data_IF_497849879140
#
_entry.id   IF_497849879140
#
_cell.length_a   1.000
_cell.length_b   1.000
_cell.length_c   1.000
_cell.angle_alpha   90.00
_cell.angle_beta   90.00
_cell.angle_gamma   90.00
#
_symmetry.space_group_name_H-M   'P 1'
#
loop_
_entity.id
_entity.type
_entity.pdbx_description
1 polymer ?
#
# COMPACT_ATOMS: atom_id res chain seq x y z
N UNK A 1 -28.36 31.77 11.17
CA UNK A 1 -29.80 31.11 11.45
C UNK A 1 -29.57 29.57 10.70
N UNK A 2 -30.00 28.36 11.83
CA UNK A 2 -29.71 26.89 11.41
C UNK A 2 -30.84 26.09 10.98
N UNK A 3 -31.16 25.50 9.81
CA UNK A 3 -32.66 25.04 9.96
C UNK A 3 -31.63 23.45 9.50
N UNK A 4 -32.19 22.82 9.86
CA UNK A 4 -33.09 21.60 10.22
C UNK A 4 -33.41 20.61 9.23
N UNK A 5 -32.96 19.30 9.63
CA UNK A 5 -33.82 17.99 9.07
C UNK A 5 -33.73 16.65 10.12
N UNK A 6 -34.82 16.51 9.86
CA UNK A 6 -35.80 15.27 11.16
C UNK A 6 -35.93 14.27 9.99
N UNK A 7 -35.22 13.22 10.86
CA UNK A 7 -35.47 11.55 10.51
C UNK A 7 -35.72 10.88 11.77
N UNK A 8 -36.52 10.15 12.33
CA UNK A 8 -37.35 9.08 12.14
C UNK A 8 -36.86 8.42 11.88
N UNK A 9 -36.43 7.11 12.69
CA UNK A 9 -36.96 6.40 13.73
C UNK A 9 -37.55 5.24 13.58
N UNK A 10 -37.14 4.10 13.65
CA UNK A 10 -37.96 2.80 13.39
C UNK A 10 -36.88 1.51 14.18
N UNK A 11 -36.77 1.09 15.52
CA UNK A 11 -36.51 0.14 16.11
C UNK A 11 -37.03 -1.04 15.68
N UNK A 12 -36.70 -2.21 15.15
CA UNK A 12 -37.82 -3.05 15.30
C UNK A 12 -37.28 -4.37 15.86
N UNK A 13 -37.57 -3.98 17.73
CA UNK A 13 -37.05 -5.11 18.52
C UNK A 13 -38.02 -6.53 17.88
N UNK A 14 -37.81 -7.65 17.80
CA UNK A 14 -38.42 -8.49 17.80
C UNK A 14 -37.67 -9.59 18.43
N UNK A 15 -38.59 -9.90 20.02
CA UNK A 15 -38.28 -11.29 20.82
C UNK A 15 -38.60 -12.26 20.42
N UNK A 16 -37.23 -13.03 20.58
CA UNK A 16 -37.10 -14.34 20.24
C UNK A 16 -37.80 -15.29 21.74
N UNK A 17 -38.91 -15.39 22.11
CA UNK A 17 -39.34 -16.80 23.19
C UNK A 17 -40.51 -17.65 22.54
N UNK A 18 -39.72 -18.97 22.36
CA UNK A 18 -40.74 -20.33 22.41
C UNK A 18 -42.08 -20.05 22.41
N UNK A 19 -42.52 -21.75 22.47
CA UNK A 19 -42.04 -22.88 22.16
C UNK A 19 -42.07 -24.40 21.76
N UNK A 20 -41.39 -25.29 21.94
CA UNK A 20 -41.51 -26.72 21.81
C UNK A 20 -42.61 -27.12 22.02
N UNK A 21 -44.12 -27.92 20.92
CA UNK A 21 -44.76 -29.01 21.59
C UNK A 21 -44.86 -29.83 20.37
N UNK A 22 -44.83 -30.84 20.10
CA UNK A 22 -45.03 -32.26 20.39
C UNK A 22 -46.58 -32.87 20.33
N UNK A 23 -47.03 -33.72 19.62
CA UNK A 23 -48.57 -34.34 19.50
C UNK A 23 -49.59 -33.85 19.37
N UNK A 24 -49.87 -34.32 18.14
CA UNK A 24 -51.24 -35.27 18.04
C UNK A 24 -51.66 -35.68 16.72
N UNK A 25 -52.06 -36.83 16.57
CA UNK A 25 -52.69 -37.38 15.24
C UNK A 25 -54.23 -36.53 14.66
N UNK A 26 -54.42 -37.02 13.51
CA UNK A 26 -55.88 -36.16 13.26
C UNK A 26 -56.08 -36.53 11.45
N UNK A 27 -56.40 -37.25 10.77
CA UNK A 27 -56.87 -37.52 9.41
C UNK A 27 -57.92 -36.50 8.98
N UNK A 28 -57.37 -35.76 8.02
CA UNK A 28 -58.43 -34.85 7.35
C UNK A 28 -57.97 -35.26 5.65
N UNK A 29 -58.86 -36.03 4.76
CA UNK A 29 -58.84 -35.69 3.37
C UNK A 29 -59.21 -34.59 3.30
N UNK A 30 -58.51 -33.78 2.21
CA UNK A 30 -58.92 -32.33 1.38
C UNK A 30 -58.25 -32.78 0.02
N UNK A 31 -59.51 -33.20 -0.85
CA UNK A 31 -59.06 -33.26 -2.02
C UNK A 31 -58.87 -31.67 -3.14
N UNK A 32 -57.93 -31.18 -3.14
CA UNK A 32 -57.31 -30.26 -4.12
C UNK A 32 -56.87 -30.57 -5.28
N UNK A 33 -57.72 -30.31 -6.15
CA UNK A 33 -57.52 -29.98 -8.01
C UNK A 33 -56.40 -29.69 -8.58
N UNK A 34 -55.65 -30.56 -9.10
CA UNK A 34 -54.63 -30.63 -9.77
C UNK A 34 -54.90 -29.81 -10.95
N UNK A 35 -54.62 -28.17 -11.21
CA UNK A 35 -54.16 -27.74 -12.52
C UNK A 35 -52.70 -28.06 -12.69
N UNK A 36 -52.56 -28.75 -13.34
CA UNK A 36 -51.48 -29.24 -14.16
C UNK A 36 -50.77 -28.04 -15.34
N UNK A 37 -50.19 -26.92 -14.89
CA UNK A 37 -49.02 -26.38 -15.56
C UNK A 37 -47.86 -26.72 -15.22
N UNK A 38 -47.19 -27.71 -16.62
CA UNK A 38 -46.23 -28.73 -16.52
C UNK A 38 -45.21 -27.79 -15.92
N UNK A 39 -44.62 -28.71 -14.96
CA UNK A 39 -43.77 -28.55 -14.13
C UNK A 39 -42.36 -28.03 -15.22
N UNK A 40 -42.30 -28.15 -16.42
CA UNK A 40 -41.25 -28.24 -16.80
C UNK A 40 -41.04 -26.24 -17.64
N UNK A 41 -42.27 -25.95 -17.77
CA UNK A 41 -42.39 -24.22 -18.61
C UNK A 41 -41.48 -23.30 -16.88
N UNK A 42 -41.87 -24.22 -15.55
CA UNK A 42 -41.43 -23.32 -14.63
C UNK A 42 -39.99 -23.16 -14.23
N UNK A 43 -39.30 -24.29 -14.41
CA UNK A 43 -37.73 -24.71 -14.73
C UNK A 43 -36.80 -23.71 -15.44
N UNK A 44 -37.78 -24.06 -16.78
CA UNK A 44 -37.12 -23.02 -18.00
C UNK A 44 -37.36 -21.21 -17.22
N UNK A 45 -38.63 -20.64 -16.86
CA UNK A 45 -38.31 -19.90 -16.65
C UNK A 45 -37.42 -19.32 -15.54
N UNK A 46 -37.53 -20.23 -13.96
CA UNK A 46 -36.27 -19.75 -13.12
C UNK A 46 -35.04 -19.97 -13.76
N UNK A 47 -34.72 -20.62 -14.81
CA UNK A 47 -33.17 -20.74 -15.07
C UNK A 47 -33.00 -19.62 -16.17
N UNK A 48 -33.78 -19.36 -16.97
CA UNK A 48 -33.68 -17.83 -17.35
C UNK A 48 -33.25 -16.64 -16.64
N UNK A 49 -34.30 -16.61 -15.44
CA UNK A 49 -34.04 -15.24 -14.46
C UNK A 49 -32.79 -15.97 -13.83
N UNK A 50 -31.77 -16.62 -13.56
CA UNK A 50 -30.85 -17.23 -12.65
C UNK A 50 -29.88 -16.41 -13.45
N UNK A 51 -29.98 -17.13 -14.74
CA UNK A 51 -28.73 -16.23 -16.31
C UNK A 51 -28.60 -15.12 -16.31
N UNK A 52 -30.16 -14.19 -16.35
CA UNK A 52 -30.19 -13.27 -16.91
C UNK A 52 -29.76 -12.27 -14.83
N UNK A 53 -30.06 -12.51 -14.27
CA UNK A 53 -29.61 -12.08 -12.96
C UNK A 53 -28.30 -12.27 -12.88
N UNK A 54 -27.35 -13.54 -13.00
CA UNK A 54 -25.67 -13.61 -13.09
C UNK A 54 -24.82 -12.45 -13.72
N UNK A 55 -25.92 -12.94 -15.28
CA UNK A 55 -25.32 -11.82 -16.55
C UNK A 55 -25.04 -10.33 -16.06
N UNK A 56 -25.99 -9.82 -15.44
CA UNK A 56 -25.90 -8.54 -14.71
C UNK A 56 -25.29 -8.16 -13.62
N UNK A 57 -25.44 -9.57 -12.52
CA UNK A 57 -24.55 -9.22 -11.22
C UNK A 57 -23.21 -9.36 -11.87
N UNK A 58 -22.70 -10.44 -12.56
CA UNK A 58 -21.07 -10.18 -13.10
C UNK A 58 -20.98 -8.86 -13.70
N UNK A 59 -21.69 -8.35 -14.22
CA UNK A 59 -21.21 -6.76 -14.67
C UNK A 59 -20.92 -5.87 -13.84
N UNK A 60 -22.08 -5.62 -12.89
CA UNK A 60 -22.36 -4.90 -11.73
C UNK A 60 -21.20 -4.98 -10.82
N UNK A 61 -21.01 -6.25 -10.56
CA UNK A 61 -20.39 -7.11 -9.30
C UNK A 61 -18.63 -6.90 -10.17
N UNK A 62 -18.02 -6.71 -11.84
CA UNK A 62 -17.44 -6.63 -12.26
C UNK A 62 -16.90 -5.14 -12.31
N UNK A 63 -17.61 -4.25 -12.13
CA UNK A 63 -17.43 -2.75 -12.21
C UNK A 63 -17.46 -2.39 -10.91
N UNK A 64 -17.63 -2.44 -10.16
CA UNK A 64 -17.89 -2.69 -8.42
C UNK A 64 -16.57 -3.22 -8.11
N UNK A 65 -15.85 -4.27 -8.18
CA UNK A 65 -14.31 -4.17 -7.83
C UNK A 65 -13.38 -3.66 -8.68
N UNK A 66 -13.22 -3.47 -10.35
CA UNK A 66 -12.55 -2.30 -10.23
C UNK A 66 -12.65 -1.18 -9.58
N UNK A 67 -13.52 -0.13 -9.52
CA UNK A 67 -13.34 0.92 -8.46
C UNK A 67 -13.14 0.42 -6.94
N UNK A 68 -13.19 -0.70 -6.61
CA UNK A 68 -12.19 -1.09 -5.41
C UNK A 68 -10.99 -1.12 -5.21
N UNK A 69 -10.51 -1.94 -6.77
CA UNK A 69 -8.95 -1.72 -7.45
C UNK A 69 -8.51 -0.31 -7.20
N UNK A 70 -9.32 0.57 -8.27
CA UNK A 70 -8.66 1.82 -8.89
C UNK A 70 -8.58 2.78 -7.22
N UNK A 71 -9.54 2.75 -6.49
CA UNK A 71 -9.63 3.45 -5.38
C UNK A 71 -8.46 3.21 -3.96
N UNK A 72 -8.51 1.77 -4.41
CA UNK A 72 -7.21 1.18 -3.13
C UNK A 72 -5.82 1.62 -3.63
N UNK A 73 -5.23 1.48 -5.01
CA UNK A 73 -4.47 2.16 -5.74
C UNK A 73 -4.01 3.10 -5.67
N UNK A 74 -4.93 4.55 -5.92
CA UNK A 74 -4.97 5.68 -5.63
C UNK A 74 -4.87 6.04 -4.52
N UNK A 75 -4.93 5.08 -3.10
CA UNK A 75 -4.56 5.30 -1.79
C UNK A 75 -3.34 4.74 -1.56
N UNK A 76 -2.74 3.90 -2.22
CA UNK A 76 -1.50 3.87 -2.22
C UNK A 76 -0.69 4.32 -2.70
N UNK A 77 -0.89 5.29 -3.94
CA UNK A 77 -0.13 6.43 -4.61
C UNK A 77 -0.40 7.90 -3.82
N UNK A 78 -1.13 7.93 -3.26
CA UNK A 78 -0.87 9.43 -2.33
C UNK A 78 -0.02 9.01 -0.91
N UNK A 79 -0.22 7.82 -0.45
CA UNK A 79 1.03 7.29 0.49
C UNK A 79 2.18 6.86 0.62
N UNK A 80 2.86 6.67 -0.56
CA UNK A 80 3.63 6.69 -1.48
C UNK A 80 4.46 8.02 -1.56
N UNK A 81 3.45 8.50 -2.18
CA UNK A 81 3.87 10.29 -2.47
C UNK A 81 4.23 10.80 -1.21
N UNK A 82 3.52 10.96 -0.35
CA UNK A 82 3.69 11.63 0.99
C UNK A 82 4.90 10.65 1.82
N UNK A 83 5.16 9.72 1.45
CA UNK A 83 6.36 8.89 2.17
C UNK A 83 7.78 9.10 1.43
N UNK A 84 7.71 9.43 -0.04
CA UNK A 84 9.25 10.15 -0.89
C UNK A 84 8.98 11.37 -0.73
N UNK A 85 8.09 12.07 -0.09
CA UNK A 85 8.11 13.49 -0.04
C UNK A 85 8.71 13.82 1.48
N UNK A 86 8.28 12.93 2.41
CA UNK A 86 8.63 13.24 3.81
C UNK A 86 10.53 12.49 3.74
N UNK A 87 10.99 11.59 3.08
CA UNK A 87 11.80 11.33 3.32
C UNK A 87 13.09 12.16 2.28
N UNK A 88 12.42 12.68 1.33
CA UNK A 88 13.21 13.95 0.56
C UNK A 88 13.01 15.06 1.81
N UNK A 89 12.82 15.45 2.34
CA UNK A 89 12.40 16.26 3.57
C UNK A 89 13.64 15.94 4.43
N UNK A 90 13.46 14.91 4.93
CA UNK A 90 14.82 14.52 5.78
C UNK A 90 15.76 14.35 5.37
N UNK A 91 15.78 13.85 4.21
CA UNK A 91 17.13 13.74 3.45
C UNK A 91 18.08 15.43 3.13
N UNK A 92 17.00 16.41 2.96
CA UNK A 92 17.85 17.52 2.92
C UNK A 92 17.85 18.26 4.12
N UNK A 93 17.22 17.63 5.09
CA UNK A 93 17.87 18.77 6.62
C UNK A 93 18.90 18.15 6.89
N UNK A 94 19.34 16.14 6.29
CA UNK A 94 20.68 15.72 6.85
C UNK A 94 21.53 16.25 5.99
N UNK A 95 21.23 16.52 5.03
CA UNK A 95 22.43 17.03 3.92
C UNK A 95 22.55 18.37 4.36
N UNK A 96 21.90 19.61 5.09
CA UNK A 96 22.91 20.76 5.46
C UNK A 96 23.07 20.34 6.70
N UNK A 97 22.79 19.84 7.50
CA UNK A 97 23.74 19.51 8.77
C UNK A 97 24.99 18.82 8.54
N UNK A 98 25.07 17.57 7.53
CA UNK A 98 26.35 17.03 7.47
C UNK A 98 27.50 18.09 6.43
N UNK A 99 26.86 19.09 5.47
CA UNK A 99 27.64 20.27 5.08
C UNK A 99 28.18 20.82 6.56
N UNK A 100 27.38 21.15 7.14
CA UNK A 100 27.66 22.19 8.67
C UNK A 100 28.56 21.73 8.85
N UNK A 101 28.66 20.31 9.24
CA UNK A 101 29.52 19.67 10.11
C UNK A 101 31.05 19.44 9.31
N UNK A 102 31.08 18.70 8.07
CA UNK A 102 32.32 19.05 7.20
C UNK A 102 33.24 20.31 7.12
N UNK A 103 32.24 21.64 7.47
CA UNK A 103 32.81 22.96 7.26
C UNK A 103 33.50 23.32 8.52
N UNK A 104 33.41 22.36 9.58
CA UNK A 104 33.77 22.68 10.47
C UNK A 104 34.59 21.38 10.70
N UNK A 105 35.24 20.53 10.26
CA UNK A 105 36.43 19.56 9.72
C UNK A 105 36.21 18.26 10.25
N UNK A 106 35.18 17.95 10.54
CA UNK A 106 34.03 16.50 10.58
C UNK A 106 34.40 15.54 9.42
N UNK A 107 34.37 14.06 9.62
CA UNK A 107 34.51 13.44 8.27
C UNK A 107 33.12 12.77 8.65
N UNK A 108 32.63 13.62 7.50
CA UNK A 108 31.31 13.21 6.96
C UNK A 108 31.24 11.99 5.71
N UNK A 109 32.35 11.65 5.56
CA UNK A 109 32.22 10.50 3.99
C UNK A 109 31.22 9.58 4.34
N UNK A 110 31.42 8.78 4.82
CA UNK A 110 30.43 7.59 5.27
C UNK A 110 28.84 8.13 4.83
N UNK A 111 28.88 9.09 5.89
CA UNK A 111 27.65 9.59 6.19
C UNK A 111 26.14 9.96 4.93
N UNK A 112 28.12 10.65 4.07
CA UNK A 112 27.77 11.55 2.53
C UNK A 112 27.26 10.37 1.65
N UNK A 113 27.65 8.98 1.55
CA UNK A 113 27.85 8.16 0.70
C UNK A 113 26.04 7.32 1.23
N UNK A 114 25.68 7.79 2.31
CA UNK A 114 24.46 6.61 3.03
C UNK A 114 23.44 7.69 2.60
N UNK A 115 23.57 9.06 2.29
CA UNK A 115 22.39 9.97 2.22
C UNK A 115 22.28 10.07 1.01
N UNK A 116 23.70 9.47 -0.19
CA UNK A 116 23.22 9.94 -1.39
C UNK A 116 22.91 8.08 -2.05
N UNK A 117 23.08 7.45 -1.34
CA UNK A 117 21.88 5.67 -1.50
C UNK A 117 20.94 6.02 -1.12
N UNK A 118 20.57 6.95 -0.01
CA UNK A 118 18.92 7.15 0.30
C UNK A 118 18.39 8.07 -0.76
N UNK A 119 19.00 9.21 -1.48
CA UNK A 119 18.57 10.22 -2.31
C UNK A 119 18.10 8.84 -3.93
N UNK A 120 19.03 8.19 -4.33
CA UNK A 120 19.15 7.10 -4.90
C UNK A 120 17.85 6.17 -5.15
N UNK A 121 17.47 6.06 -3.81
CA UNK A 121 16.89 5.03 -3.70
C UNK A 121 15.12 5.66 -3.49
N UNK A 122 14.59 6.96 -3.26
CA UNK A 122 14.01 7.80 -3.64
C UNK A 122 13.60 7.95 -4.57
N UNK A 123 14.51 8.39 -5.56
CA UNK A 123 14.03 8.56 -6.76
C UNK A 123 13.37 7.34 -7.38
N UNK A 124 14.44 6.42 -6.88
CA UNK A 124 14.08 5.32 -7.75
C UNK A 124 12.81 5.15 -7.60
N UNK A 125 11.90 4.85 -6.19
CA UNK A 125 11.09 4.85 -5.88
C UNK A 125 9.67 5.98 -6.79
N UNK A 126 10.24 6.92 -6.66
CA UNK A 126 9.29 7.78 -7.15
C UNK A 126 8.73 7.67 -9.07
N UNK A 127 10.01 7.24 -9.69
CA UNK A 127 10.00 6.35 -11.29
C UNK A 127 9.04 5.25 -11.13
N UNK A 128 9.58 4.39 -10.13
CA UNK A 128 8.69 3.88 -10.16
C UNK A 128 7.36 3.52 -9.76
N UNK A 129 6.27 4.66 -9.22
CA UNK A 129 5.63 5.29 -8.90
C UNK A 129 4.87 5.28 -9.76
N UNK A 130 5.48 6.77 -10.73
CA UNK A 130 5.05 6.72 -12.16
C UNK A 130 4.86 5.48 -13.05
N UNK A 131 5.73 4.34 -12.85
CA UNK A 131 5.43 3.51 -13.71
C UNK A 131 3.97 2.65 -13.47
N UNK A 132 3.87 2.59 -12.22
CA UNK A 132 2.65 1.81 -11.28
C UNK A 132 1.28 2.62 -11.52
N UNK A 133 1.28 4.14 -11.54
CA UNK A 133 0.15 4.66 -12.34
C UNK A 133 0.36 4.70 -13.56
N UNK A 134 0.99 4.74 -14.39
CA UNK A 134 0.61 4.22 -15.95
C UNK A 134 0.18 2.92 -16.20
N UNK A 135 0.63 1.90 -15.54
CA UNK A 135 0.36 0.45 -15.73
C UNK A 135 -1.41 0.40 -15.30
N UNK A 136 -1.34 1.05 -14.44
CA UNK A 136 -2.35 1.05 -13.82
C UNK A 136 -3.99 1.51 -15.01
N UNK A 137 -3.66 2.65 -15.46
CA UNK A 137 -4.19 3.11 -16.95
C UNK A 137 -4.42 1.90 -17.88
N UNK A 138 -3.25 1.45 -17.81
CA UNK A 138 -3.37 0.71 -18.82
C UNK A 138 -4.17 -1.15 -18.26
N UNK A 139 -4.13 -1.37 -17.32
CA UNK A 139 -5.07 -2.21 -16.41
C UNK A 139 -6.35 -1.91 -16.64
N UNK A 140 -6.53 -0.91 -16.76
CA UNK A 140 -8.34 -0.83 -16.40
C UNK A 140 -8.79 -0.61 -18.19
N UNK A 141 -8.11 -0.49 -18.68
CA UNK A 141 -8.68 -0.42 -20.20
C UNK A 141 -8.25 -1.85 -20.66
N UNK A 142 -7.83 -2.63 -20.26
CA UNK A 142 -7.78 -4.35 -20.34
C UNK A 142 -8.83 -4.84 -20.81
N UNK A 143 -9.01 -6.03 -21.36
CA UNK A 143 -10.65 -7.02 -21.81
C UNK A 143 -10.30 -8.14 -20.43
N UNK A 144 -9.14 -8.21 -19.47
CA UNK A 144 -9.15 -8.59 -18.38
C UNK A 144 -8.05 -7.45 -17.00
N UNK A 145 -9.22 -6.58 -16.31
CA UNK A 145 -8.55 -5.77 -15.78
C UNK A 145 -7.90 -6.63 -14.41
N UNK A 146 -8.71 -7.28 -13.65
CA UNK A 146 -8.11 -8.33 -12.41
C UNK A 146 -7.20 -9.11 -12.39
N UNK A 147 -6.73 -9.41 -13.78
CA UNK A 147 -6.01 -10.54 -14.44
C UNK A 147 -4.14 -9.15 -14.00
N UNK A 148 -4.88 -8.20 -14.93
CA UNK A 148 -3.36 -7.36 -15.22
C UNK A 148 -3.18 -6.54 -14.06
N UNK A 149 -3.48 -6.07 -13.12
CA UNK A 149 -3.38 -5.45 -11.63
C UNK A 149 -2.74 -6.36 -11.54
N UNK A 150 -1.90 -7.55 -11.18
CA UNK A 150 -0.86 -8.09 -10.57
C UNK A 150 0.48 -7.62 -10.77
N UNK A 151 0.54 -6.94 -12.01
CA UNK A 151 1.97 -5.95 -12.14
C UNK A 151 1.78 -4.58 -11.48
N UNK A 152 0.50 -4.23 -11.32
CA UNK A 152 0.94 -3.03 -10.47
C UNK A 152 0.96 -3.08 -9.13
N UNK A 153 0.43 -4.15 -8.35
CA UNK A 153 1.38 -4.44 -7.55
C UNK A 153 2.42 -4.94 -7.00
N UNK A 154 3.46 -5.46 -8.07
CA UNK A 154 4.41 -5.46 -8.38
C UNK A 154 5.35 -4.36 -8.31
N UNK A 155 4.82 -3.54 -8.95
CA UNK A 155 5.44 -2.17 -9.28
C UNK A 155 5.38 -1.59 -7.91
N UNK A 156 4.13 -1.62 -7.10
CA UNK A 156 4.07 -0.93 -5.75
C UNK A 156 4.81 -1.51 -4.86
N UNK A 157 5.07 -2.93 -4.82
CA UNK A 157 5.85 -3.71 -4.25
C UNK A 157 7.19 -3.30 -3.61
N UNK A 158 7.79 -2.78 -5.07
CA UNK A 158 8.96 -2.70 -5.41
C UNK A 158 9.42 -0.91 -5.13
N UNK A 159 8.21 -0.22 -5.02
CA UNK A 159 8.46 0.97 -4.20
C UNK A 159 8.45 1.13 -2.82
N UNK A 160 7.86 -0.03 -1.97
CA UNK A 160 7.49 -0.02 -0.35
C UNK A 160 9.21 -0.54 -0.62
N UNK A 161 9.58 -1.52 -1.16
CA UNK A 161 10.96 -1.80 -0.79
C UNK A 161 12.12 -0.57 -0.90
N UNK A 162 11.99 -0.07 -1.86
CA UNK A 162 12.73 1.56 -2.34
C UNK A 162 12.90 2.20 -1.07
N UNK A 163 11.46 2.54 -0.56
CA UNK A 163 11.18 3.62 0.82
C UNK A 163 11.75 3.20 1.70
N UNK A 164 11.23 1.48 1.79
CA UNK A 164 12.26 1.49 2.98
C UNK A 164 13.36 1.18 3.55
N UNK A 165 14.55 0.76 2.19
CA UNK A 165 15.60 1.08 2.06
C UNK A 165 16.19 2.23 2.43
N UNK A 166 15.69 2.94 1.72
CA UNK A 166 15.97 4.56 1.67
C UNK A 166 15.74 5.28 3.33
N UNK A 167 14.76 5.11 3.90
CA UNK A 167 14.87 5.04 5.36
C UNK A 167 15.63 4.39 6.32
N UNK A 168 16.16 3.44 6.05
CA UNK A 168 17.14 2.52 6.82
C UNK A 168 18.48 2.94 6.23
N UNK A 169 19.20 4.01 5.87
CA UNK A 169 20.22 4.44 5.24
C UNK A 169 19.94 6.09 5.68
N UNK A 170 18.85 6.67 5.55
CA UNK A 170 18.57 8.18 6.51
C UNK A 170 18.63 7.84 8.23
N UNK A 171 18.37 6.34 8.58
CA UNK A 171 18.29 6.26 10.01
C UNK A 171 19.32 5.95 10.73
N UNK A 172 20.41 5.67 9.50
CA UNK A 172 22.08 5.42 10.11
C UNK A 172 22.84 6.37 10.04
N UNK A 173 22.73 7.59 9.50
CA UNK A 173 22.90 8.75 9.80
C UNK A 173 22.70 9.93 10.40
N UNK A 174 21.43 9.51 10.85
CA UNK A 174 20.40 10.37 12.11
C UNK A 174 21.33 10.41 13.40
N UNK A 175 21.41 9.40 13.85
CA UNK A 175 22.51 9.56 14.79
C UNK A 175 23.89 10.80 15.28
N UNK A 176 24.59 11.03 13.89
CA UNK A 176 25.39 11.78 13.62
C UNK A 176 24.81 13.14 13.62
N UNK A 177 23.98 13.18 13.15
CA UNK A 177 22.79 14.87 13.34
C UNK A 177 22.60 15.60 14.37
N UNK A 178 22.01 13.90 15.31
CA UNK A 178 21.23 14.67 16.20
C UNK A 178 22.10 14.19 17.49
N UNK A 179 23.01 14.06 17.76
CA UNK A 179 24.36 13.93 19.19
C UNK A 179 25.13 15.17 18.77
N UNK A 180 25.11 15.42 17.63
CA UNK A 180 26.51 16.73 17.35
C UNK A 180 27.28 15.58 16.61
N UNK A 181 28.32 16.15 16.07
CA UNK A 181 29.75 15.63 15.76
C UNK A 181 30.24 16.05 16.99
N UNK A 182 30.60 14.90 18.06
CA UNK A 182 31.23 15.26 19.08
C UNK A 182 32.40 14.94 19.24
N UNK A 183 33.42 15.71 18.02
CA UNK A 183 34.70 15.49 18.15
C UNK A 183 35.42 14.27 19.07
N UNK A 184 35.90 13.21 18.46
CA UNK A 184 36.60 12.55 19.54
C UNK A 184 37.72 12.07 18.68
N UNK A 185 39.09 12.81 19.14
CA UNK A 185 40.69 12.50 19.21
C UNK A 185 41.31 13.43 17.90
N UNK A 186 41.82 14.37 18.41
CA UNK A 186 43.18 14.34 17.66
C UNK A 186 43.99 13.40 17.99
N UNK A 187 44.15 12.40 16.91
CA UNK A 187 45.00 11.64 16.75
C UNK A 187 46.61 12.50 16.90
N UNK A 188 47.50 12.23 17.54
CA UNK A 188 48.81 13.04 17.56
C UNK A 188 49.62 12.38 16.23
N UNK A 189 49.93 13.39 15.35
CA UNK A 189 50.41 13.28 14.30
C UNK A 189 51.94 12.28 14.70
N UNK A 190 52.27 10.84 14.52
CA UNK A 190 53.02 10.28 14.46
C UNK A 190 54.07 10.80 13.31
N UNK A 191 54.74 11.77 13.40
CA UNK A 191 56.12 12.11 13.03
C UNK A 191 56.84 11.02 12.66
N UNK A 192 56.82 10.74 11.11
CA UNK A 192 57.30 10.04 10.67
C UNK A 192 58.59 10.58 9.46
N UNK A 193 60.01 10.53 10.38
CA UNK A 193 61.06 11.19 10.22
C UNK A 193 62.02 10.12 9.87
N UNK A 194 62.04 9.85 8.88
CA UNK A 194 63.24 9.70 7.74
C UNK A 194 64.42 8.89 8.58
N UNK A 195 65.16 7.64 8.42
CA UNK A 195 66.19 6.79 7.99
C UNK A 195 66.69 6.94 6.57
N UNK A 196 67.47 7.56 6.34
CA UNK A 196 67.92 7.20 5.07
C UNK A 196 69.13 6.31 5.46
N UNK A 197 69.22 4.85 4.03
CA UNK A 197 70.20 4.52 4.02
C UNK A 197 71.08 4.70 2.83
N UNK A 198 71.97 4.88 2.98
CA UNK A 198 73.31 5.32 1.50
C UNK A 198 73.44 3.54 1.32
N UNK A 199 73.23 3.07 0.25
CA UNK A 199 74.07 1.84 -0.28
C UNK A 199 75.28 2.74 -1.40
N UNK A 200 76.44 2.10 -1.01
CA UNK A 200 77.39 2.79 -2.27
C UNK A 200 78.05 1.62 -2.15
N UNK A 201 77.71 0.52 -3.36
CA UNK A 201 78.74 -0.49 -3.69
C UNK A 201 79.08 0.53 -5.23
N UNK A 202 80.77 0.14 -5.04
CA UNK A 202 81.61 0.11 -6.26
C UNK A 202 83.41 0.43 -5.74
#
# INVERSE_FOLDING_TARGET
>A
MKSSHIGIGIIFSFLLASPLAVMAEGTTTTTITASSTPYTVMRQNIRAKIEEKKASLTKKFGEAKLQRVEKLAEAMFRKFEASAHQMETLSGKIGRKLSSFGSKGADVTAAKAQLDTANGLIEAAKQKLEDAKNQLTKTLDASNPLASYKNVQTLLNDVRDSLKTARKNLDMVLPLVIRGYKTASTTPAMTASTTASTSRSY
#
